data_IF_711779822095
#
_entry.id   IF_711779822095
#
_cell.length_a   1.000
_cell.length_b   1.000
_cell.length_c   1.000
_cell.angle_alpha   90.00
_cell.angle_beta   90.00
_cell.angle_gamma   90.00
#
_symmetry.space_group_name_H-M   'P 1'
#
loop_
_entity.id
_entity.type
_entity.pdbx_description
1 polymer ?
#
# COMPACT_ATOMS: atom_id res chain seq x y z
N UNK A 1 -56.09 -1.01 -5.13
CA UNK A 1 -54.71 -2.08 -5.37
C UNK A 1 -54.32 -1.39 -6.70
N UNK A 2 -53.17 -1.33 -7.02
CA UNK A 2 -52.89 -1.46 -8.12
C UNK A 2 -52.41 -2.67 -8.40
N UNK A 3 -52.14 -3.93 -9.25
CA UNK A 3 -51.40 -4.61 -10.08
C UNK A 3 -50.20 -4.37 -10.59
N UNK A 4 -49.62 -5.14 -9.86
CA UNK A 4 -47.73 -5.18 -10.14
C UNK A 4 -47.56 -5.79 -11.39
N UNK A 5 -47.23 -5.74 -12.34
CA UNK A 5 -46.88 -6.45 -13.71
C UNK A 5 -45.64 -7.50 -13.23
N UNK A 6 -45.59 -8.59 -12.98
CA UNK A 6 -44.92 -9.83 -12.80
C UNK A 6 -44.14 -9.99 -13.75
N UNK A 7 -43.52 -9.71 -14.99
CA UNK A 7 -43.04 -9.64 -16.41
C UNK A 7 -41.66 -9.35 -16.23
N UNK A 8 -41.34 -8.61 -15.57
CA UNK A 8 -39.43 -7.71 -15.93
C UNK A 8 -38.65 -8.93 -14.95
N UNK A 9 -37.73 -9.33 -15.66
CA UNK A 9 -36.95 -10.45 -14.82
C UNK A 9 -36.12 -9.34 -13.93
N UNK A 10 -35.60 -9.53 -12.89
CA UNK A 10 -34.83 -8.85 -11.46
C UNK A 10 -33.56 -9.01 -11.96
N UNK A 11 -32.77 -8.29 -12.44
CA UNK A 11 -31.30 -8.37 -12.70
C UNK A 11 -30.59 -9.18 -11.65
N UNK A 12 -29.71 -10.06 -12.41
CA UNK A 12 -29.56 -11.10 -11.47
C UNK A 12 -28.67 -10.52 -10.85
N UNK A 13 -28.32 -10.68 -9.02
CA UNK A 13 -27.76 -10.08 -8.02
C UNK A 13 -26.01 -10.41 -8.46
N UNK A 14 -25.61 -9.60 -8.54
CA UNK A 14 -23.51 -9.61 -9.05
C UNK A 14 -22.90 -10.31 -8.29
N UNK A 15 -22.58 -11.40 -7.87
CA UNK A 15 -22.35 -12.18 -7.11
C UNK A 15 -21.67 -11.59 -5.87
N UNK A 16 -22.26 -12.16 -4.72
CA UNK A 16 -21.89 -11.80 -3.44
C UNK A 16 -20.36 -12.24 -2.82
N UNK A 17 -19.43 -11.30 -2.68
CA UNK A 17 -18.61 -11.79 -1.88
C UNK A 17 -18.11 -12.33 -0.31
N UNK A 18 -18.36 -13.57 -0.66
CA UNK A 18 -18.19 -14.45 0.56
C UNK A 18 -19.56 -15.63 0.69
N UNK A 19 -20.61 -15.43 -0.67
CA UNK A 19 -20.96 -17.16 0.05
C UNK A 19 -20.96 -17.98 -1.47
N UNK A 20 -21.07 -19.00 -1.21
CA UNK A 20 -20.50 -20.31 -2.19
C UNK A 20 -21.69 -21.29 -2.12
N UNK A 21 -22.30 -21.00 -3.31
CA UNK A 21 -23.87 -21.87 -3.66
C UNK A 21 -23.21 -22.68 -4.86
N UNK A 22 -23.40 -23.79 -4.93
CA UNK A 22 -22.97 -24.24 -5.83
C UNK A 22 -22.57 -25.07 -7.04
N UNK A 23 -20.86 -24.95 -7.00
CA UNK A 23 -19.79 -25.47 -7.74
C UNK A 23 -18.72 -24.88 -7.30
N UNK A 24 -17.90 -25.65 -7.05
CA UNK A 24 -16.68 -25.31 -6.34
C UNK A 24 -15.53 -24.80 -6.95
N UNK A 25 -15.24 -23.52 -7.13
CA UNK A 25 -14.08 -23.03 -8.31
C UNK A 25 -12.68 -24.14 -8.72
N UNK A 26 -12.10 -24.06 -9.38
CA UNK A 26 -10.71 -24.80 -9.02
C UNK A 26 -10.15 -24.40 -8.00
N UNK A 27 -9.16 -25.54 -7.23
CA UNK A 27 -8.96 -25.18 -6.36
C UNK A 27 -7.29 -24.09 -6.46
N UNK A 28 -7.41 -23.21 -6.61
CA UNK A 28 -6.63 -22.34 -6.56
C UNK A 28 -5.06 -22.10 -5.56
N UNK A 29 -4.11 -23.27 -5.69
CA UNK A 29 -3.07 -23.44 -5.18
C UNK A 29 -1.70 -22.44 -4.94
N UNK A 30 -2.04 -21.66 -3.60
CA UNK A 30 -0.79 -20.99 -3.49
C UNK A 30 0.54 -21.38 -4.07
N UNK A 31 1.25 -20.89 -5.04
CA UNK A 31 2.80 -21.06 -5.13
C UNK A 31 3.82 -20.10 -4.25
N UNK A 32 4.92 -21.04 -3.19
CA UNK A 32 5.56 -20.86 -2.79
C UNK A 32 6.65 -19.93 -3.39
N UNK A 33 6.94 -20.02 -4.67
CA UNK A 33 7.73 -19.34 -5.39
C UNK A 33 7.18 -17.83 -5.37
N UNK A 34 6.11 -17.50 -5.29
CA UNK A 34 5.70 -16.26 -5.47
C UNK A 34 5.67 -15.30 -3.59
N UNK A 35 6.22 -16.13 -3.00
CA UNK A 35 6.66 -15.78 -1.48
C UNK A 35 7.85 -15.51 -1.09
N UNK A 36 8.89 -16.37 -2.38
CA UNK A 36 10.51 -16.06 -2.05
C UNK A 36 11.03 -15.09 -2.07
N UNK A 37 10.28 -13.81 -2.47
CA UNK A 37 11.06 -12.38 -2.47
C UNK A 37 11.21 -11.98 -1.10
N UNK A 38 10.14 -12.14 -0.73
CA UNK A 38 9.62 -11.76 0.84
C UNK A 38 11.49 -11.96 1.85
N UNK A 39 11.75 -13.14 1.63
CA UNK A 39 12.96 -13.58 2.68
C UNK A 39 14.12 -13.22 1.71
N UNK A 40 14.01 -13.21 0.44
CA UNK A 40 15.40 -12.65 -0.38
C UNK A 40 15.38 -11.14 -0.36
N UNK A 41 14.59 -10.51 0.02
CA UNK A 41 15.03 -9.17 0.57
C UNK A 41 15.16 -9.20 1.40
N UNK A 42 14.82 -9.98 2.74
CA UNK A 42 15.41 -9.72 3.94
C UNK A 42 17.16 -10.12 3.93
N UNK A 43 17.27 -11.12 3.41
CA UNK A 43 18.43 -11.96 2.85
C UNK A 43 19.58 -11.06 2.15
N UNK A 44 19.23 -10.36 1.39
CA UNK A 44 19.66 -9.42 0.66
C UNK A 44 20.29 -8.32 1.51
N UNK A 45 19.54 -7.49 2.39
CA UNK A 45 19.52 -6.50 3.07
C UNK A 45 21.22 -7.04 4.36
N UNK A 46 20.61 -8.26 4.45
CA UNK A 46 21.49 -8.50 5.89
C UNK A 46 23.25 -9.04 5.28
N UNK A 47 23.05 -9.34 4.00
CA UNK A 47 24.36 -9.39 3.49
C UNK A 47 24.83 -8.63 2.90
N UNK A 48 24.44 -7.20 2.12
CA UNK A 48 24.56 -5.90 1.79
C UNK A 48 24.90 -5.60 3.26
N UNK A 49 24.56 -5.42 4.13
CA UNK A 49 24.52 -4.94 5.88
C UNK A 49 25.96 -5.33 6.24
N UNK A 50 26.56 -6.89 5.38
CA UNK A 50 27.90 -7.26 6.23
C UNK A 50 28.63 -6.72 5.29
N UNK A 51 28.43 -6.64 4.15
CA UNK A 51 29.98 -6.65 3.32
C UNK A 51 29.90 -5.12 2.86
N UNK A 52 29.01 -4.02 2.80
CA UNK A 52 28.99 -2.76 2.70
C UNK A 52 30.00 -1.77 3.54
N UNK A 53 30.56 -1.14 3.55
CA UNK A 53 31.62 -0.30 4.20
C UNK A 53 30.81 0.67 5.49
N UNK A 54 30.91 0.46 6.43
CA UNK A 54 30.33 1.51 7.29
C UNK A 54 30.33 3.11 6.41
N UNK A 55 29.11 3.88 7.01
CA UNK A 55 29.15 5.23 6.17
C UNK A 55 30.08 6.11 6.39
N UNK A 56 31.44 6.19 7.23
CA UNK A 56 32.17 6.87 7.20
C UNK A 56 33.17 7.21 6.25
N UNK A 57 33.18 5.90 5.47
CA UNK A 57 33.88 4.93 4.74
C UNK A 57 33.42 4.52 3.63
N UNK A 58 32.18 4.59 3.25
CA UNK A 58 31.33 4.80 1.96
C UNK A 58 31.85 5.17 0.60
N UNK A 59 31.62 4.63 -0.39
CA UNK A 59 32.70 5.45 -1.16
C UNK A 59 30.87 5.64 -2.21
N UNK A 60 31.00 7.15 -2.52
CA UNK A 60 29.85 7.71 -2.83
C UNK A 60 29.62 6.88 -4.74
N UNK A 61 30.52 6.79 -5.48
CA UNK A 61 30.72 5.82 -6.59
C UNK A 61 29.59 4.54 -6.29
N UNK A 62 29.25 3.74 -4.84
CA UNK A 62 28.82 2.85 -5.16
C UNK A 62 27.00 2.94 -5.07
N UNK A 63 26.70 4.38 -4.90
CA UNK A 63 25.60 5.09 -4.92
C UNK A 63 24.98 5.32 -6.41
N UNK A 64 23.44 5.06 -6.56
CA UNK A 64 23.07 5.25 -7.82
C UNK A 64 22.01 5.74 -7.80
N UNK A 65 21.81 7.02 -8.00
CA UNK A 65 20.58 7.89 -7.87
C UNK A 65 20.34 8.75 -9.26
N UNK A 66 19.38 8.33 -10.68
CA UNK A 66 19.57 9.08 -11.66
C UNK A 66 18.51 10.18 -10.93
N UNK A 67 18.52 11.20 -12.12
CA UNK A 67 17.93 12.45 -11.65
C UNK A 67 16.03 12.32 -11.37
N UNK A 68 15.98 11.15 -12.34
CA UNK A 68 14.00 10.62 -12.60
C UNK A 68 13.59 9.32 -12.62
N UNK A 69 14.78 8.35 -12.11
CA UNK A 69 14.86 6.97 -12.43
C UNK A 69 13.41 6.58 -11.42
N UNK A 70 14.07 7.09 -9.89
CA UNK A 70 13.16 7.04 -8.93
C UNK A 70 11.94 7.34 -8.89
N UNK A 71 11.63 9.04 -9.12
CA UNK A 71 10.64 9.76 -9.38
C UNK A 71 9.43 8.78 -10.45
N UNK A 72 9.55 8.18 -11.84
CA UNK A 72 9.08 7.22 -12.84
C UNK A 72 8.81 5.84 -12.26
N UNK A 73 9.64 5.57 -11.10
CA UNK A 73 9.35 3.97 -10.91
C UNK A 73 7.99 4.12 -9.81
N UNK A 74 8.65 5.28 -8.49
CA UNK A 74 7.52 5.67 -7.80
C UNK A 74 6.19 6.11 -8.20
N UNK A 75 6.03 6.60 -9.49
CA UNK A 75 4.47 6.61 -10.21
C UNK A 75 4.28 5.73 -10.78
N UNK A 76 5.15 4.58 -11.10
CA UNK A 76 4.15 3.70 -12.19
C UNK A 76 3.89 2.25 -11.05
N UNK A 77 5.06 1.94 -10.07
CA UNK A 77 4.72 0.91 -9.25
C UNK A 77 4.06 1.29 -8.13
N UNK A 78 4.26 2.70 -7.38
CA UNK A 78 3.63 2.64 -5.98
C UNK A 78 2.54 3.62 -6.04
N UNK A 79 2.43 4.65 -6.61
CA UNK A 79 1.31 5.79 -6.95
C UNK A 79 0.06 4.58 -7.79
N UNK A 80 0.34 4.21 -9.08
CA UNK A 80 -0.49 4.05 -9.97
C UNK A 80 -1.06 2.80 -9.69
N UNK A 81 -0.38 1.74 -9.29
CA UNK A 81 -1.22 0.44 -8.55
C UNK A 81 -1.76 0.87 -7.34
N UNK A 82 -1.72 1.62 -6.55
CA UNK A 82 -2.50 2.10 -5.08
C UNK A 82 -3.44 3.01 -5.64
N UNK A 83 -3.50 3.45 -6.48
CA UNK A 83 -4.75 4.59 -7.10
C UNK A 83 -5.85 3.38 -8.18
N UNK A 84 -5.09 2.70 -8.49
CA UNK A 84 -5.68 1.35 -8.55
C UNK A 84 -6.87 0.43 -7.65
N UNK A 85 -6.15 0.07 -6.87
CA UNK A 85 -6.63 -0.66 -5.76
C UNK A 85 -7.20 0.42 -4.79
N UNK A 86 -7.20 1.80 -4.59
CA UNK A 86 -8.37 2.91 -4.18
C UNK A 86 -9.74 2.68 -4.62
N UNK A 87 -9.45 2.95 -6.21
CA UNK A 87 -10.86 2.88 -7.27
C UNK A 87 -11.48 1.47 -6.79
N UNK A 88 -10.73 0.45 -6.75
CA UNK A 88 -11.63 -0.92 -6.90
C UNK A 88 -12.08 -1.12 -5.60
N UNK A 89 -11.32 -0.50 -4.24
CA UNK A 89 -11.76 -0.51 -3.30
C UNK A 89 -13.27 0.29 -3.33
N UNK A 90 -13.24 2.15 -3.73
CA UNK A 90 -13.95 2.65 -4.00
C UNK A 90 -15.47 1.74 -4.71
N UNK A 91 -15.16 1.18 -5.97
CA UNK A 91 -16.74 0.50 -6.19
C UNK A 91 -17.14 -0.76 -5.50
N UNK A 92 -16.14 -1.28 -4.99
CA UNK A 92 -16.35 -2.65 -4.04
C UNK A 92 -17.33 -2.66 -2.80
N UNK A 93 -17.00 -1.24 -2.40
CA UNK A 93 -17.88 -0.71 -1.19
C UNK A 93 -19.13 0.29 -1.78
N UNK A 94 -19.22 0.92 -3.14
CA UNK A 94 -20.13 1.57 -3.19
C UNK A 94 -21.68 0.24 -3.54
N UNK A 95 -20.84 -0.50 -3.92
CA UNK A 95 -21.84 -2.12 -4.38
C UNK A 95 -22.10 -2.82 -2.99
N UNK A 96 -21.00 -3.34 -2.53
CA UNK A 96 -21.39 -4.53 -1.01
C UNK A 96 -21.17 -3.95 0.09
N UNK A 97 -20.91 -2.83 0.39
CA UNK A 97 -20.94 -1.41 1.31
C UNK A 97 -20.31 -2.10 2.25
N UNK A 98 -18.99 -2.90 2.17
CA UNK A 98 -18.15 -3.90 3.51
C UNK A 98 -17.22 -2.21 3.66
N UNK A 99 -17.41 -2.18 5.23
CA UNK A 99 -16.68 -0.78 5.62
C UNK A 99 -15.01 -1.05 5.66
N UNK A 100 -14.71 -2.06 5.31
CA UNK A 100 -12.92 -2.48 5.55
C UNK A 100 -12.59 -1.47 4.30
N UNK A 101 -13.31 -1.56 3.14
CA UNK A 101 -12.93 -1.95 2.09
C UNK A 101 -12.20 0.10 1.87
N UNK A 102 -13.23 0.85 2.36
CA UNK A 102 -12.97 2.20 2.87
C UNK A 102 -11.63 2.74 3.20
N UNK A 103 -11.44 1.74 4.46
CA UNK A 103 -10.08 1.92 5.32
C UNK A 103 -8.64 1.56 4.31
N UNK A 104 -9.05 0.47 3.31
CA UNK A 104 -8.22 0.00 2.40
C UNK A 104 -7.71 0.51 1.13
N UNK A 105 -9.00 0.91 0.88
CA UNK A 105 -8.92 2.26 -0.42
C UNK A 105 -8.25 3.92 0.37
N UNK A 106 -8.41 3.87 1.63
CA UNK A 106 -7.64 5.02 1.71
C UNK A 106 -6.09 4.91 2.26
N UNK A 107 -5.81 3.96 2.50
CA UNK A 107 -4.71 3.55 2.86
C UNK A 107 -3.63 3.49 1.70
N UNK A 108 -4.23 2.65 1.21
CA UNK A 108 -3.67 2.46 -0.75
C UNK A 108 -3.72 4.41 -1.56
N UNK A 109 -4.67 5.23 -1.42
CA UNK A 109 -5.01 6.44 -1.61
C UNK A 109 -3.90 6.93 -1.05
N UNK A 110 -3.61 6.59 0.41
CA UNK A 110 -2.59 7.65 0.94
C UNK A 110 -1.10 7.50 0.34
N UNK A 111 -0.32 6.15 0.75
CA UNK A 111 0.35 5.51 -0.06
C UNK A 111 0.88 6.16 -1.16
N UNK A 112 -0.34 5.80 -2.16
CA UNK A 112 0.08 6.51 -3.72
C UNK A 112 0.44 7.46 -3.65
N UNK A 113 -0.37 8.63 -3.49
CA UNK A 113 -0.42 10.29 -3.70
C UNK A 113 0.84 10.94 -2.56
N UNK A 114 0.90 10.19 -1.37
CA UNK A 114 2.83 10.47 -1.22
C UNK A 114 3.90 10.01 -2.10
N UNK A 115 3.59 8.59 -2.19
CA UNK A 115 4.77 8.30 -3.25
C UNK A 115 4.65 8.75 -4.30
N UNK A 116 4.01 9.68 -5.36
CA UNK A 116 3.65 9.98 -6.39
C UNK A 116 4.59 11.60 -5.85
N UNK A 117 3.84 12.53 -4.81
CA UNK A 117 4.44 13.85 -4.70
C UNK A 117 5.85 13.74 -4.35
N UNK A 118 6.42 12.87 -3.48
CA UNK A 118 7.84 12.51 -2.78
C UNK A 118 8.60 11.76 -4.06
N UNK A 119 8.27 11.60 -4.84
CA UNK A 119 8.95 10.72 -6.05
C UNK A 119 9.57 12.02 -6.59
N UNK A 120 8.59 13.22 -7.25
CA UNK A 120 9.01 14.35 -8.09
C UNK A 120 9.61 15.35 -6.52
N UNK A 121 9.45 15.26 -5.75
CA UNK A 121 9.85 16.29 -4.79
C UNK A 121 11.22 16.24 -4.40
N UNK A 122 11.73 14.25 -4.58
CA UNK A 122 12.85 14.29 -3.66
C UNK A 122 14.33 15.39 -4.48
N UNK A 123 14.01 15.58 -5.57
CA UNK A 123 15.02 15.99 -6.42
C UNK A 123 14.92 17.88 -6.53
N UNK A 124 14.32 18.52 -5.57
CA UNK A 124 14.28 20.11 -5.13
C UNK A 124 15.57 20.70 -5.11
N UNK A 125 15.70 22.07 -5.70
CA UNK A 125 17.05 22.60 -4.55
C UNK A 125 17.22 22.98 -3.07
N UNK A 126 15.61 22.57 -2.33
CA UNK A 126 15.86 22.75 -1.00
C UNK A 126 16.05 21.56 -0.47
N UNK A 127 16.49 20.55 -1.21
CA UNK A 127 16.99 19.37 -0.67
C UNK A 127 15.63 18.06 -0.49
N UNK A 128 16.46 16.84 -0.19
CA UNK A 128 15.12 15.52 0.02
C UNK A 128 14.47 15.70 1.23
N UNK A 129 14.62 16.99 2.13
CA UNK A 129 14.02 16.74 3.67
C UNK A 129 13.13 16.57 3.37
N UNK A 130 12.33 17.34 2.18
CA UNK A 130 10.41 18.23 2.09
C UNK A 130 9.60 16.69 1.41
N UNK A 131 10.54 15.63 0.20
CA UNK A 131 9.82 14.82 0.22
C UNK A 131 10.14 13.40 1.03
N UNK A 132 11.31 13.26 1.75
CA UNK A 132 11.48 12.34 3.10
C UNK A 132 10.23 12.41 4.02
N UNK A 133 9.94 13.43 4.54
CA UNK A 133 8.70 14.16 5.50
C UNK A 133 7.65 13.61 4.76
N UNK A 134 7.37 13.83 3.46
CA UNK A 134 5.95 13.68 3.07
C UNK A 134 5.56 12.06 2.52
N UNK A 135 6.58 11.33 1.84
CA UNK A 135 6.66 9.54 2.25
C UNK A 135 6.85 9.18 3.31
N UNK A 136 7.31 9.60 4.23
CA UNK A 136 7.87 8.51 5.32
C UNK A 136 6.18 8.69 6.28
N UNK A 137 5.90 10.00 6.59
CA UNK A 137 4.33 10.45 7.19
C UNK A 137 3.39 9.65 6.19
N UNK A 138 3.36 9.73 5.03
CA UNK A 138 2.62 8.90 4.58
C UNK A 138 2.51 7.56 4.43
N UNK A 139 3.53 6.87 4.54
CA UNK A 139 3.82 5.18 5.01
C UNK A 139 2.93 5.44 5.82
N UNK A 140 3.18 6.08 7.14
CA UNK A 140 2.75 5.82 8.48
C UNK A 140 1.20 5.41 8.38
N UNK A 141 0.70 6.51 7.72
CA UNK A 141 -0.89 6.81 7.68
C UNK A 141 -1.34 5.93 6.93
N UNK A 142 -0.57 5.90 5.55
CA UNK A 142 -0.92 4.02 5.17
C UNK A 142 -1.15 3.08 5.97
N UNK A 143 0.05 2.48 6.57
CA UNK A 143 0.05 1.48 7.37
C UNK A 143 -0.96 1.83 8.63
N UNK A 144 -1.66 2.50 9.38
CA UNK A 144 -2.75 2.50 10.26
C UNK A 144 -4.17 2.48 9.38
N UNK A 145 -3.87 3.03 8.48
CA UNK A 145 -5.48 2.54 7.31
C UNK A 145 -5.44 1.18 7.27
N UNK A 146 -4.69 0.17 6.70
CA UNK A 146 -4.30 -1.07 6.57
C UNK A 146 -4.15 -2.17 7.73
N UNK A 147 -3.72 -1.78 8.49
CA UNK A 147 -4.02 -2.09 10.63
C UNK A 147 -5.49 -2.29 10.55
N UNK A 148 -6.14 -1.14 10.57
CA UNK A 148 -7.64 -0.80 10.89
C UNK A 148 -8.54 -1.32 10.30
N UNK A 149 -8.31 -1.31 8.77
CA UNK A 149 -8.79 -2.58 7.60
C UNK A 149 -8.45 -4.14 7.41
N UNK A 150 -7.94 -4.33 8.23
CA UNK A 150 -7.39 -5.57 8.32
C UNK A 150 -8.31 -6.45 10.25
N UNK A 151 -8.45 -5.37 10.96
CA UNK A 151 -9.11 -5.82 11.86
C UNK A 151 -10.54 -5.59 12.30
N UNK A 152 -10.94 -4.62 11.05
CA UNK A 152 -12.39 -4.22 11.22
C UNK A 152 -12.83 -5.15 10.67
N UNK A 153 -14.06 -5.87 11.03
CA UNK A 153 -14.78 -7.49 10.93
C UNK A 153 -16.10 -6.80 10.65
N UNK A 154 -16.33 -5.38 10.66
CA UNK A 154 -18.02 -4.87 10.56
C UNK A 154 -18.77 -5.46 9.57
N UNK A 155 -20.03 -5.99 9.38
CA UNK A 155 -20.46 -6.33 7.97
C UNK A 155 -20.87 -5.53 7.16
N UNK A 156 -21.46 -5.50 5.92
CA UNK A 156 -21.84 -4.54 5.29
C UNK A 156 -22.64 -3.60 6.48
N UNK A 157 -22.32 -2.37 5.63
CA UNK A 157 -22.94 -1.20 5.97
C UNK A 157 -24.17 -1.27 6.20
N UNK A 158 -24.73 -0.91 7.03
CA UNK A 158 -26.16 -0.47 7.51
C UNK A 158 -26.83 0.52 6.70
N UNK A 159 -26.14 0.84 5.40
CA UNK A 159 -26.44 2.44 4.46
C UNK A 159 -26.86 1.39 3.65
N UNK A 160 -28.62 1.58 3.19
CA UNK A 160 -28.69 0.60 1.75
C UNK A 160 -28.57 1.40 1.03
N UNK A 161 -28.34 2.89 0.48
CA UNK A 161 -28.28 3.51 -0.54
C UNK A 161 -27.12 3.99 -0.75
N UNK A 162 -26.65 3.19 -2.18
CA UNK A 162 -25.51 3.61 -2.97
C UNK A 162 -25.07 5.10 -2.99
N UNK A 163 -25.90 6.28 -2.98
CA UNK A 163 -25.75 7.28 -3.07
C UNK A 163 -25.01 8.11 -1.85
N UNK A 164 -25.00 7.04 -0.18
CA UNK A 164 -24.88 7.55 0.76
C UNK A 164 -23.63 7.01 1.07
N UNK A 165 -23.20 5.71 0.59
CA UNK A 165 -22.00 4.91 0.40
C UNK A 165 -21.00 5.83 -0.19
N UNK A 166 -21.18 5.78 -1.65
CA UNK A 166 -20.68 7.07 -2.54
C UNK A 166 -20.34 8.26 -1.55
N UNK A 167 -20.96 9.25 -1.05
CA UNK A 167 -20.54 10.23 -0.01
C UNK A 167 -19.82 9.83 1.12
N UNK A 168 -19.79 9.13 1.80
CA UNK A 168 -18.88 8.64 2.66
C UNK A 168 -17.26 8.65 1.89
N UNK A 169 -17.34 8.23 1.13
CA UNK A 169 -16.52 7.62 0.29
C UNK A 169 -15.66 9.18 -0.41
N UNK A 170 -16.25 9.80 -0.53
CA UNK A 170 -15.95 11.19 -1.17
C UNK A 170 -15.30 11.80 0.37
N UNK A 171 -16.05 12.11 1.11
CA UNK A 171 -15.47 12.43 2.16
C UNK A 171 -14.25 11.46 2.77
N UNK A 172 -14.05 10.40 3.02
CA UNK A 172 -12.78 9.74 3.71
C UNK A 172 -12.02 10.07 2.43
N UNK A 173 -11.51 9.57 1.07
CA UNK A 173 -10.49 9.76 0.57
C UNK A 173 -10.54 11.62 -0.02
N UNK A 174 -11.63 12.30 0.11
CA UNK A 174 -11.18 13.40 0.35
C UNK A 174 -10.39 14.24 1.53
N UNK A 175 -10.91 13.65 2.32
CA UNK A 175 -10.09 14.02 4.05
C UNK A 175 -8.87 13.35 3.95
N UNK A 176 -8.34 12.06 3.38
CA UNK A 176 -7.00 11.88 2.45
C UNK A 176 -6.02 12.71 2.20
N UNK A 177 -6.77 12.98 1.06
CA UNK A 177 -5.61 13.97 0.27
C UNK A 177 -5.79 15.02 0.37
N UNK A 178 -6.93 15.86 0.80
CA UNK A 178 -6.59 17.39 1.58
C UNK A 178 -5.44 17.34 3.35
N UNK A 179 -5.42 15.99 4.29
CA UNK A 179 -4.81 16.04 4.75
C UNK A 179 -3.54 15.86 4.34
N UNK A 180 -3.10 15.15 3.34
CA UNK A 180 -1.94 15.06 2.44
C UNK A 180 -1.56 15.97 1.53
N UNK A 181 -2.62 16.72 0.92
CA UNK A 181 -1.98 18.34 0.62
C UNK A 181 -1.65 19.33 1.36
N UNK A 182 -2.35 19.58 2.56
CA UNK A 182 -2.20 20.63 3.35
C UNK A 182 -0.61 19.98 3.97
N UNK A 183 -0.33 18.77 4.64
CA UNK A 183 0.73 18.44 5.20
C UNK A 183 2.18 18.36 4.28
N UNK A 184 2.08 18.69 3.21
CA UNK A 184 3.17 18.55 2.01
C UNK A 184 3.38 19.98 1.77
N UNK A 185 2.22 20.65 2.06
CA UNK A 185 2.67 22.33 2.02
C UNK A 185 3.10 22.99 3.10
N UNK A 186 2.52 22.49 4.24
CA UNK A 186 3.53 22.69 5.92
C UNK A 186 4.72 22.13 5.44
N UNK A 187 5.01 20.62 4.96
CA UNK A 187 6.41 20.34 5.10
C UNK A 187 7.84 21.21 3.90
N UNK A 188 6.95 21.66 2.68
CA UNK A 188 7.23 22.55 1.86
C UNK A 188 8.15 23.71 2.38
N UNK A 189 7.17 24.42 3.33
CA UNK A 189 7.63 25.29 3.90
C UNK A 189 8.51 25.29 5.16
N UNK A 190 8.79 24.47 5.27
CA UNK A 190 9.77 23.84 6.52
C UNK A 190 8.65 23.97 8.13
N UNK A 191 7.68 23.79 7.99
CA UNK A 191 7.28 23.53 9.22
C UNK A 191 7.24 22.56 9.94
N UNK A 192 7.74 21.29 9.30
CA UNK A 192 7.96 19.87 9.87
C UNK A 192 9.05 20.19 10.27
N UNK A 193 9.44 18.92 11.55
CA UNK A 193 10.39 19.20 11.85
C UNK A 193 11.13 17.98 11.05
N UNK A 194 12.52 18.51 10.98
CA UNK A 194 13.42 17.89 9.91
C UNK A 194 13.27 16.25 9.84
N UNK A 195 12.98 15.50 9.19
CA UNK A 195 13.46 14.16 8.94
C UNK A 195 14.98 13.60 8.42
N UNK A 196 15.34 14.69 7.79
CA UNK A 196 17.08 14.82 7.14
C UNK A 196 17.67 15.71 7.18
N UNK A 197 18.71 15.91 7.48
CA UNK A 197 19.36 16.83 7.59
C UNK A 197 20.85 16.89 6.49
N UNK A 198 21.12 17.91 5.63
CA UNK A 198 22.53 17.61 5.48
C UNK A 198 23.38 17.59 5.73
N UNK A 199 24.45 16.71 5.12
CA UNK A 199 25.41 16.56 6.03
C UNK A 199 25.54 15.69 7.31
N UNK A 200 24.17 15.53 7.95
CA UNK A 200 23.93 15.18 9.31
C UNK A 200 23.87 13.65 9.22
N UNK A 201 22.79 13.52 8.25
CA UNK A 201 22.08 12.68 7.44
C UNK A 201 20.03 12.05 8.19
N UNK A 202 20.26 11.15 8.60
CA UNK A 202 18.73 10.99 9.45
C UNK A 202 18.70 11.23 10.58
N UNK A 203 17.00 11.98 10.75
CA UNK A 203 16.95 12.26 12.47
C UNK A 203 16.57 10.69 12.88
N UNK A 204 16.30 11.49 14.43
CA UNK A 204 15.46 10.08 15.35
C UNK A 204 14.30 10.03 15.04
N UNK A 205 13.27 11.74 14.28
CA UNK A 205 12.38 11.39 14.28
C UNK A 205 12.08 10.53 12.85
N UNK A 206 12.60 10.97 11.98
CA UNK A 206 12.77 10.07 11.07
C UNK A 206 12.70 8.54 11.43
N UNK A 207 13.33 7.80 11.78
CA UNK A 207 13.51 6.80 12.47
C UNK A 207 12.13 6.15 13.07
N UNK A 208 12.05 6.54 14.46
CA UNK A 208 10.78 6.52 14.77
C UNK A 208 9.65 6.13 13.86
N UNK A 209 8.99 7.36 12.78
CA UNK A 209 7.85 7.23 12.40
C UNK A 209 7.92 6.14 10.91
N UNK A 210 9.19 5.85 10.40
CA UNK A 210 9.43 5.07 9.38
C UNK A 210 9.88 3.39 10.03
N UNK A 211 10.12 3.63 10.89
CA UNK A 211 9.88 2.28 11.81
C UNK A 211 8.25 2.06 12.67
N UNK A 212 8.02 2.97 12.71
CA UNK A 212 6.79 2.57 13.24
C UNK A 212 5.79 2.10 11.61
N UNK A 213 5.94 3.06 10.64
CA UNK A 213 5.17 2.83 9.74
C UNK A 213 5.81 0.89 9.39
N UNK A 214 6.88 0.71 8.98
CA UNK A 214 7.68 -0.56 8.64
C UNK A 214 6.64 -1.74 9.59
N UNK A 215 6.60 -1.60 10.91
CA UNK A 215 6.44 -2.51 12.00
C UNK A 215 4.52 -2.87 11.54
N UNK A 216 3.83 -1.55 11.41
CA UNK A 216 2.75 -1.79 11.25
C UNK A 216 2.14 -2.84 9.84
N UNK A 217 3.10 -2.04 8.49
CA UNK A 217 2.61 -2.76 7.60
C UNK A 217 2.84 -4.23 7.77
N UNK A 218 3.75 -4.62 8.54
CA UNK A 218 4.28 -6.13 8.88
C UNK A 218 3.04 -6.48 9.68
N UNK A 219 2.53 -6.10 10.69
CA UNK A 219 1.06 -6.20 10.98
C UNK A 219 0.12 -6.24 10.95
N UNK A 220 -0.13 -5.43 9.49
CA UNK A 220 -1.02 -5.43 8.49
C UNK A 220 -0.86 -6.73 7.75
N UNK A 221 0.30 -7.26 7.24
CA UNK A 221 0.76 -7.94 6.20
C UNK A 221 -0.11 -9.52 7.15
N UNK A 222 0.66 -9.90 8.44
CA UNK A 222 0.33 -10.58 9.34
C UNK A 222 -1.35 -11.23 9.56
N UNK A 223 -2.05 -9.77 9.81
CA UNK A 223 -3.07 -10.11 9.67
C UNK A 223 -4.17 -10.44 8.95
N UNK A 224 -3.74 -9.78 7.86
CA UNK A 224 -4.44 -10.13 5.93
C UNK A 224 -3.86 -11.99 5.71
N UNK A 225 -2.88 -12.47 6.48
CA UNK A 225 -2.31 -13.15 6.08
C UNK A 225 -3.14 -14.39 6.90
N UNK A 226 -3.33 -14.14 8.45
CA UNK A 226 -4.17 -14.88 9.07
C UNK A 226 -5.26 -15.02 8.61
N UNK A 227 -6.32 -13.78 8.34
CA UNK A 227 -7.33 -13.85 7.42
C UNK A 227 -7.24 -15.00 6.41
N UNK A 228 -6.55 -15.18 5.34
CA UNK A 228 -6.28 -15.75 4.42
C UNK A 228 -6.07 -17.24 4.53
N UNK A 229 -5.54 -17.71 6.00
CA UNK A 229 -5.32 -19.03 6.34
C UNK A 229 -6.29 -19.73 7.39
N UNK A 230 -7.05 -18.64 7.81
CA UNK A 230 -8.09 -18.96 8.70
C UNK A 230 -9.63 -19.18 7.83
N UNK A 231 -9.16 -18.79 6.65
CA UNK A 231 -10.34 -18.82 5.58
C UNK A 231 -10.96 -20.11 4.74
N UNK A 232 -11.98 -20.33 4.79
CA UNK A 232 -12.17 -21.68 4.23
C UNK A 232 -11.67 -22.18 2.63
N UNK A 233 -11.73 -20.98 2.12
CA UNK A 233 -11.81 -20.48 0.77
C UNK A 233 -10.69 -20.18 -0.28
N UNK A 234 -9.57 -19.96 1.13
CA UNK A 234 -8.42 -19.54 0.63
C UNK A 234 -8.42 -18.20 -0.53
N UNK A 235 -9.01 -16.96 -0.33
CA UNK A 235 -8.77 -15.81 -1.18
C UNK A 235 -7.65 -15.71 -1.69
N UNK A 236 -7.40 -16.18 -3.36
CA UNK A 236 -6.22 -15.30 -4.33
C UNK A 236 -6.06 -13.80 -3.83
N UNK A 237 -6.88 -12.89 -3.70
CA UNK A 237 -6.51 -11.65 -3.74
C UNK A 237 -5.82 -11.26 -2.42
N UNK A 238 -6.25 -12.29 -1.30
CA UNK A 238 -6.13 -11.84 0.19
C UNK A 238 -4.25 -12.35 0.36
N UNK A 239 -3.86 -13.63 -0.88
CA UNK A 239 -2.77 -13.64 -0.46
C UNK A 239 -1.79 -12.72 -0.92
N UNK A 240 -2.14 -12.09 -2.72
CA UNK A 240 -1.49 -11.28 -3.30
C UNK A 240 -1.01 -9.64 -2.06
N UNK A 241 -2.39 -9.62 -1.44
CA UNK A 241 -2.72 -8.24 -0.87
C UNK A 241 -1.30 -8.35 0.22
N UNK A 242 -1.56 -9.51 1.23
CA UNK A 242 -0.66 -9.73 2.46
C UNK A 242 0.93 -10.10 2.30
N UNK A 243 0.95 -10.41 1.01
CA UNK A 243 2.34 -10.44 0.44
C UNK A 243 3.05 -9.20 -0.30
N UNK A 244 2.33 -8.38 -0.70
CA UNK A 244 2.65 -6.99 -0.87
C UNK A 244 3.14 -5.67 -0.01
N UNK A 245 1.79 -6.19 1.59
CA UNK A 245 2.08 -5.25 1.96
C UNK A 245 3.83 -5.75 2.92
N UNK A 246 3.98 -7.11 3.19
CA UNK A 246 4.75 -7.31 3.55
C UNK A 246 6.24 -7.15 3.08
N UNK A 247 5.98 -6.80 1.53
CA UNK A 247 7.23 -6.64 0.51
C UNK A 247 6.83 -5.10 1.11
N UNK A 248 5.90 -4.33 1.08
CA UNK A 248 5.97 -2.95 1.41
C UNK A 248 6.81 -2.51 2.78
N UNK A 249 6.46 -3.30 3.53
CA UNK A 249 6.84 -3.57 5.17
C UNK A 249 8.67 -3.62 5.33
N UNK A 250 8.45 -4.79 4.59
CA UNK A 250 10.55 -5.29 4.43
C UNK A 250 11.14 -3.77 3.48
N UNK A 251 10.91 -3.35 2.56
CA UNK A 251 11.06 -2.45 1.97
C UNK A 251 11.79 -0.85 2.67
N UNK A 252 10.17 -0.42 3.26
CA UNK A 252 10.56 0.05 4.20
C UNK A 252 11.70 -0.16 5.49
N UNK A 253 11.65 -1.09 6.07
CA UNK A 253 12.67 -1.60 6.65
C UNK A 253 14.22 -1.66 6.56
N UNK A 254 14.54 -1.71 5.04
CA UNK A 254 15.38 -1.81 4.50
C UNK A 254 16.82 -0.39 4.57
N UNK A 255 15.47 1.14 5.09
CA UNK A 255 16.39 2.32 4.83
C UNK A 255 17.13 2.39 5.92
N UNK A 256 16.44 1.74 7.44
CA UNK A 256 17.61 1.56 8.82
C UNK A 256 18.73 1.25 8.24
N UNK A 257 19.18 0.48 7.28
CA UNK A 257 20.21 -0.22 6.95
C UNK A 257 21.06 0.73 5.60
N UNK A 258 20.61 1.67 5.30
CA UNK A 258 21.19 2.40 4.14
C UNK A 258 22.59 3.14 4.49
N UNK A 259 23.43 3.38 4.33
CA UNK A 259 24.77 4.48 4.02
C UNK A 259 24.63 5.46 3.54
N UNK A 260 23.79 5.26 2.02
CA UNK A 260 23.58 6.65 1.17
C UNK A 260 22.24 6.40 0.64
N UNK A 261 21.68 7.36 0.49
CA UNK A 261 20.47 7.70 -0.99
C UNK A 261 21.15 6.58 -2.09
N UNK A 262 20.42 5.69 -2.45
CA UNK A 262 20.91 4.92 -3.93
C UNK A 262 21.82 4.29 -3.47
N UNK A 263 22.04 3.74 -2.10
CA UNK A 263 23.44 2.41 -2.31
C UNK A 263 22.59 1.27 -2.52
N UNK A 264 23.22 0.32 -2.84
CA UNK A 264 22.25 -1.01 -2.80
C UNK A 264 21.41 -1.31 -2.09
N UNK A 265 21.83 -0.84 -0.33
CA UNK A 265 20.54 -1.23 0.57
C UNK A 265 19.18 -1.06 0.31
N UNK A 266 19.26 0.78 -0.11
CA UNK A 266 18.22 1.61 -0.94
C UNK A 266 17.38 0.84 -1.86
N UNK A 267 17.96 0.66 -2.78
CA UNK A 267 17.66 -0.34 -4.05
C UNK A 267 17.00 -1.38 -3.69
N UNK A 268 17.67 -2.49 -2.83
CA UNK A 268 17.07 -3.36 -2.44
C UNK A 268 15.83 -3.15 -2.07
N UNK A 269 15.36 -2.26 -1.01
CA UNK A 269 14.29 -1.96 -0.47
C UNK A 269 13.50 -1.01 -1.23
N UNK A 270 13.73 -0.47 -2.28
CA UNK A 270 12.88 -0.04 -3.48
C UNK A 270 12.44 -1.26 -3.98
N UNK A 271 13.16 -1.91 -4.65
CA UNK A 271 12.36 -2.98 -5.68
C UNK A 271 11.73 -3.41 -4.64
N UNK A 272 11.69 -4.07 -3.65
CA UNK A 272 10.73 -4.48 -2.73
C UNK A 272 9.78 -3.98 -2.84
N UNK A 273 9.73 -2.90 -2.39
CA UNK A 273 8.05 -2.03 -2.78
C UNK A 273 7.53 -1.81 -4.01
N UNK A 274 8.49 -2.05 -4.96
CA UNK A 274 7.86 -1.92 -6.47
C UNK A 274 7.20 -3.41 -6.49
N UNK A 275 8.01 -4.40 -6.48
CA UNK A 275 7.34 -5.82 -6.32
C UNK A 275 6.19 -5.83 -5.55
N UNK A 276 6.20 -5.26 -4.03
CA UNK A 276 5.01 -4.78 -3.47
C UNK A 276 3.91 -4.28 -4.66
N UNK A 277 3.94 -3.39 -5.20
CA UNK A 277 3.24 -2.55 -6.27
C UNK A 277 2.50 -3.59 -7.31
N UNK A 278 3.35 -4.73 -8.03
CA UNK A 278 2.99 -5.27 -8.74
C UNK A 278 2.20 -6.45 -8.12
N UNK A 279 2.48 -6.99 -6.95
CA UNK A 279 1.40 -8.12 -6.09
C UNK A 279 -0.10 -7.36 -6.24
N UNK A 280 0.26 -5.88 -5.36
CA UNK A 280 -1.23 -5.45 -5.39
C UNK A 280 -1.60 -5.48 -6.71
N UNK A 281 -1.31 -5.11 -8.27
CA UNK A 281 -2.00 -5.22 -9.34
C UNK A 281 -2.42 -6.80 -9.45
N UNK A 282 -1.69 -7.33 -9.14
CA UNK A 282 -2.35 -9.14 -8.72
C UNK A 282 -3.56 -9.12 -8.09
N UNK A 283 -3.22 -8.52 -6.73
CA UNK A 283 -4.51 -9.14 -6.32
C UNK A 283 -5.77 -8.24 -6.51
N UNK A 284 -5.82 -6.99 -7.17
CA UNK A 284 -6.92 -6.58 -8.00
C UNK A 284 -7.12 -7.21 -9.03
N UNK A 285 -5.93 -8.31 -9.70
CA UNK A 285 -6.88 -8.66 -10.98
C UNK A 285 -7.51 -9.86 -10.78
N UNK A 286 -7.05 -10.43 -9.63
CA UNK A 286 -7.99 -11.81 -9.05
C UNK A 286 -9.21 -11.41 -8.20
N UNK A 287 -9.25 -10.48 -7.82
CA UNK A 287 -11.01 -10.15 -7.13
C UNK A 287 -11.87 -9.92 -8.32
N UNK A 288 -11.02 -9.30 -10.29
CA UNK A 288 -12.37 -9.06 -10.64
C UNK A 288 -12.15 -10.40 -10.96
N UNK A 289 -10.96 -11.36 -11.54
CA UNK A 289 -11.55 -12.64 -12.41
C UNK A 289 -12.61 -13.39 -11.65
N UNK A 290 -12.95 -13.30 -9.93
CA UNK A 290 -13.48 -14.01 -9.37
C UNK A 290 -14.89 -13.21 -9.32
N UNK A 291 -14.96 -12.38 -9.62
CA UNK A 291 -16.64 -11.36 -10.23
C UNK A 291 -17.05 -11.88 -11.49
N UNK A 292 -16.12 -11.79 -12.53
CA UNK A 292 -16.52 -12.19 -13.90
C UNK A 292 -17.30 -13.51 -13.81
N UNK A 293 -16.73 -14.83 -13.51
CA UNK A 293 -16.42 -16.37 -13.51
C UNK A 293 -17.66 -16.35 -12.61
N UNK A 294 -18.72 -15.63 -12.48
CA UNK A 294 -20.51 -15.73 -11.52
C UNK A 294 -21.18 -15.22 -13.10
#
# INVERSE_FOLDING_TARGET
MPRTNRNIPEPNPVGRVGQTAGTLPPTWKPSIVVAAPLPLVIVSVAVFNLILPPPAQFNKGLAFEPPYLNAILYTIFLALTSFIVAYISFKSYVQNGSTFLVLLGSGALAWGTTSLIAGWLTNLPTGPNPAITISNTGALVASIFHVVSSTWSRGPSTQKSAKIRRSILIFAYGGVLGFIALYAIVALEGMTPAFFVPGVGQTVLRMVVLGSAAALFAVASILFARRYFSSQSRSSTLYWYFLALGLTGVGLAAVFFGRAPGDPISWTGRTAMFLGGTYFLKAVHTAFKGTSAR
#
